data_IF_376820138136
#
_entry.id   IF_376820138136
#
_cell.length_a   1.000
_cell.length_b   1.000
_cell.length_c   1.000
_cell.angle_alpha   90.00
_cell.angle_beta   90.00
_cell.angle_gamma   90.00
#
_symmetry.space_group_name_H-M   'P 1'
#
loop_
_entity.id
_entity.type
_entity.pdbx_description
1 polymer ?
#
# COMPACT_ATOMS: atom_id res chain seq x y z
N UNK A 1 -14.77 -4.40 0.95
CA UNK A 1 -13.87 -3.97 1.76
C UNK A 1 -13.70 -3.47 3.47
N UNK A 2 -12.76 -3.80 4.23
CA UNK A 2 -12.77 -3.21 5.54
C UNK A 2 -12.86 -2.15 5.83
N UNK A 3 -13.87 -1.79 6.65
CA UNK A 3 -14.28 -0.39 7.39
C UNK A 3 -14.03 -0.70 8.75
N UNK A 4 -13.42 0.64 9.06
CA UNK A 4 -12.69 0.37 10.66
C UNK A 4 -13.73 1.79 11.48
N UNK A 5 -14.24 1.46 12.25
CA UNK A 5 -15.06 1.80 12.94
C UNK A 5 -14.16 2.05 14.40
N UNK A 6 -14.61 3.63 15.22
CA UNK A 6 -13.93 4.08 16.26
C UNK A 6 -15.20 3.98 17.28
N UNK A 7 -14.98 2.92 17.99
CA UNK A 7 -16.33 2.40 19.44
C UNK A 7 -15.98 2.72 20.35
N UNK A 8 -15.10 4.14 20.68
CA UNK A 8 -15.06 4.85 21.98
C UNK A 8 -16.22 5.50 22.53
N UNK A 9 -16.96 5.67 21.53
CA UNK A 9 -18.15 6.56 21.91
C UNK A 9 -19.22 5.51 22.21
N UNK A 10 -19.45 4.15 21.92
CA UNK A 10 -20.34 2.90 22.40
C UNK A 10 -19.72 1.88 23.51
N UNK A 11 -19.49 2.46 24.46
CA UNK A 11 -18.92 1.59 25.82
C UNK A 11 -20.09 0.89 26.25
N UNK A 12 -20.96 1.04 26.09
CA UNK A 12 -22.20 0.63 27.06
C UNK A 12 -22.89 -0.57 26.57
N UNK A 13 -22.64 -0.84 25.53
CA UNK A 13 -23.21 -2.31 24.37
C UNK A 13 -22.21 -2.93 24.18
N UNK A 14 -22.33 -4.23 23.96
CA UNK A 14 -21.48 -5.32 23.47
C UNK A 14 -22.55 -5.12 22.09
N UNK A 15 -22.09 -4.31 20.88
CA UNK A 15 -22.52 -4.71 19.37
C UNK A 15 -21.52 -5.96 18.71
N UNK A 16 -22.27 -6.64 18.62
CA UNK A 16 -21.79 -8.23 17.40
C UNK A 16 -21.73 -7.91 16.08
N UNK A 17 -22.70 -6.78 15.37
CA UNK A 17 -22.71 -6.87 14.07
C UNK A 17 -23.12 -5.25 13.27
N UNK A 18 -23.10 -5.23 12.47
CA UNK A 18 -23.48 -4.05 11.64
C UNK A 18 -24.36 -4.12 10.62
N UNK A 19 -25.62 -3.68 10.57
CA UNK A 19 -26.94 -3.69 9.81
C UNK A 19 -26.78 -2.61 8.63
N UNK A 20 -27.10 -2.85 7.46
CA UNK A 20 -27.11 -2.28 5.83
C UNK A 20 -28.11 -1.68 6.23
N UNK A 21 -28.57 -0.41 6.21
CA UNK A 21 -29.86 0.02 6.13
C UNK A 21 -31.04 0.33 5.06
N UNK A 22 -30.00 0.15 3.54
CA UNK A 22 -30.63 0.07 2.48
C UNK A 22 -30.89 -1.59 2.29
N UNK A 23 -30.38 -1.64 1.90
CA UNK A 23 -30.45 -3.96 1.75
C UNK A 23 -31.18 -4.87 2.91
N UNK A 24 -30.82 -4.20 3.98
CA UNK A 24 -30.59 -5.16 5.36
C UNK A 24 -30.07 -5.91 5.91
N UNK A 25 -28.87 -6.23 5.15
CA UNK A 25 -27.96 -7.19 4.97
C UNK A 25 -26.80 -6.85 6.10
N UNK A 26 -26.16 -7.27 7.17
CA UNK A 26 -25.77 -8.08 8.36
C UNK A 26 -24.36 -8.24 8.23
N UNK A 27 -23.27 -8.12 8.79
CA UNK A 27 -21.81 -8.38 8.54
C UNK A 27 -21.54 -8.49 10.00
N UNK A 28 -20.87 -9.27 10.47
CA UNK A 28 -20.17 -9.36 11.31
C UNK A 28 -19.15 -8.20 12.08
N UNK A 29 -19.20 -7.81 13.24
CA UNK A 29 -18.18 -6.73 13.83
C UNK A 29 -17.12 -7.26 14.58
N UNK A 30 -15.71 -7.48 13.76
CA UNK A 30 -14.76 -7.83 14.41
C UNK A 30 -13.49 -6.87 15.58
N UNK A 31 -13.73 -7.13 16.79
CA UNK A 31 -12.63 -5.69 17.87
C UNK A 31 -11.86 -6.31 18.00
N UNK A 32 -10.51 -5.79 17.99
CA UNK A 32 -9.37 -5.59 18.66
C UNK A 32 -9.09 -4.49 20.04
N UNK A 33 -8.18 -5.57 20.44
CA UNK A 33 -8.04 -5.36 21.96
C UNK A 33 -8.54 -5.55 23.10
N UNK A 34 -7.92 -5.65 23.99
CA UNK A 34 -8.71 -6.33 25.35
C UNK A 34 -9.69 -5.73 26.42
N UNK A 35 -9.41 -4.21 26.63
CA UNK A 35 -9.40 -3.71 27.18
C UNK A 35 -9.77 -1.91 26.95
N UNK A 36 -10.65 -1.67 27.12
CA UNK A 36 -10.89 0.31 27.23
C UNK A 36 -10.80 0.53 28.71
N UNK A 37 -10.24 1.26 29.20
CA UNK A 37 -10.19 1.79 30.52
C UNK A 37 -10.96 3.25 30.48
N UNK A 38 -12.15 3.27 31.05
CA UNK A 38 -13.26 4.22 31.60
C UNK A 38 -12.78 5.01 32.76
N UNK A 39 -13.31 6.24 32.88
CA UNK A 39 -13.40 7.18 34.39
C UNK A 39 -15.11 6.75 34.98
N UNK A 40 -15.00 6.37 36.14
CA UNK A 40 -16.14 6.43 36.49
C UNK A 40 -16.62 7.20 37.83
N UNK A 41 -17.24 7.57 37.95
CA UNK A 41 -17.30 8.34 39.50
C UNK A 41 -18.87 8.20 39.91
N UNK A 42 -19.06 7.97 40.81
CA UNK A 42 -19.55 6.97 42.08
C UNK A 42 -21.11 8.30 42.39
N UNK A 43 -21.31 7.93 42.97
CA UNK A 43 -22.67 9.00 43.98
C UNK A 43 -22.04 9.51 44.99
N UNK A 44 -20.59 9.57 45.49
CA UNK A 44 -20.23 10.34 46.62
C UNK A 44 -19.00 11.28 45.46
N UNK A 45 -18.94 11.34 44.28
CA UNK A 45 -18.01 11.90 43.03
C UNK A 45 -16.82 11.41 43.51
N UNK A 46 -16.23 9.82 43.96
CA UNK A 46 -15.57 9.40 43.92
C UNK A 46 -15.36 8.61 42.57
N UNK A 47 -13.43 8.88 41.98
CA UNK A 47 -13.12 8.35 40.60
C UNK A 47 -12.52 7.32 40.59
N UNK A 48 -12.73 6.03 40.31
CA UNK A 48 -11.98 4.68 39.57
C UNK A 48 -12.42 4.90 37.98
N UNK A 49 -11.32 3.50 37.65
CA UNK A 49 -10.85 3.21 36.55
C UNK A 49 -11.67 2.05 36.03
N UNK A 50 -12.73 2.01 35.63
CA UNK A 50 -13.13 0.70 35.06
C UNK A 50 -12.90 0.04 33.99
N UNK A 51 -12.26 -1.26 33.87
CA UNK A 51 -11.55 -2.01 32.82
C UNK A 51 -13.19 -2.20 31.99
N UNK A 52 -13.19 -2.18 30.64
CA UNK A 52 -14.75 -2.68 29.64
C UNK A 52 -14.21 -3.26 29.06
N UNK A 53 -14.74 -4.41 28.89
CA UNK A 53 -14.25 -5.34 27.51
C UNK A 53 -14.72 -5.25 26.28
N UNK A 54 -13.76 -5.32 25.71
CA UNK A 54 -13.76 -4.85 24.06
C UNK A 54 -13.25 -4.35 23.59
N UNK A 55 -11.93 -4.09 22.60
CA UNK A 55 -11.52 -3.11 21.71
C UNK A 55 -12.21 -2.07 21.66
N UNK A 56 -11.00 -1.18 21.53
CA UNK A 56 -10.94 0.20 20.84
C UNK A 56 -11.36 0.37 19.57
N UNK A 57 -10.80 -0.44 18.89
CA UNK A 57 -10.99 -0.66 17.19
C UNK A 57 -12.05 -1.55 17.10
N UNK A 58 -12.95 -1.12 15.81
CA UNK A 58 -13.90 -2.42 15.89
C UNK A 58 -13.88 -2.46 14.14
N UNK A 59 -13.90 -3.75 13.58
CA UNK A 59 -13.59 -3.92 11.91
C UNK A 59 -14.87 -4.90 11.28
N UNK A 60 -15.52 -4.05 10.05
CA UNK A 60 -16.26 -5.09 9.32
C UNK A 60 -16.12 -4.82 8.39
N UNK A 61 -16.48 -6.29 7.36
CA UNK A 61 -16.20 -6.56 5.77
C UNK A 61 -17.59 -6.10 5.09
N UNK A 62 -17.23 -4.89 3.98
CA UNK A 62 -18.09 -4.94 3.07
C UNK A 62 -17.88 -5.13 2.03
N UNK A 63 -18.72 -6.32 0.66
CA UNK A 63 -18.38 -6.59 -0.43
C UNK A 63 -19.24 -5.46 -1.17
N UNK A 64 -20.30 -4.66 -0.82
CA UNK A 64 -21.39 -4.51 -1.83
C UNK A 64 -21.84 -2.76 -2.01
N UNK A 65 -20.36 -2.36 -1.58
CA UNK A 65 -20.31 -0.25 -1.71
C UNK A 65 -20.53 -0.12 -3.08
N UNK A 66 -21.49 0.38 -3.42
CA UNK A 66 -21.10 1.27 -5.31
C UNK A 66 -20.27 2.45 -4.77
N UNK A 67 -19.59 2.35 -5.61
CA UNK A 67 -18.37 3.55 -5.79
C UNK A 67 -19.29 4.92 -5.95
N UNK A 68 -18.40 6.41 -4.91
CA UNK A 68 -18.76 7.36 -5.19
C UNK A 68 -20.56 7.21 -4.35
N UNK A 69 -20.73 6.27 -3.31
CA UNK A 69 -21.83 6.69 -2.42
C UNK A 69 -21.70 6.24 -1.12
N UNK A 70 -22.94 6.91 -0.71
CA UNK A 70 -23.32 6.45 0.69
C UNK A 70 -23.92 5.48 0.74
N UNK A 71 -23.72 4.57 2.14
CA UNK A 71 -24.43 3.96 2.59
C UNK A 71 -24.18 3.58 4.32
N UNK A 72 -25.73 3.56 4.74
CA UNK A 72 -26.07 3.69 6.32
C UNK A 72 -26.20 2.27 6.78
N UNK A 73 -25.69 2.21 8.32
CA UNK A 73 -25.32 1.37 8.83
C UNK A 73 -25.86 1.50 10.15
N UNK A 74 -26.30 0.64 10.69
CA UNK A 74 -26.80 0.62 12.30
C UNK A 74 -25.74 -0.77 13.11
N UNK A 75 -25.49 -0.47 14.45
CA UNK A 75 -24.76 -1.04 14.65
C UNK A 75 -25.68 -1.84 15.75
N UNK A 76 -25.80 -3.34 15.53
CA UNK A 76 -26.66 -4.44 16.05
C UNK A 76 -25.75 -5.15 17.37
N UNK A 77 -26.43 -5.96 18.59
CA UNK A 77 -26.34 -6.88 19.00
C UNK A 77 -26.32 -8.00 19.08
N UNK A 78 -27.14 -8.35 18.05
CA UNK A 78 -27.30 -9.70 17.73
C UNK A 78 -25.98 -10.68 16.67
N UNK A 79 -25.84 -11.90 17.12
CA UNK A 79 -24.67 -12.81 16.46
C UNK A 79 -25.02 -12.74 14.98
N UNK A 80 -24.27 -12.64 14.24
CA UNK A 80 -24.44 -12.82 12.56
C UNK A 80 -23.01 -13.63 12.41
N UNK A 81 -23.98 -15.28 12.20
CA UNK A 81 -23.54 -15.93 11.30
C UNK A 81 -22.15 -15.79 9.99
N UNK A 82 -21.40 -16.45 10.31
CA UNK A 82 -19.93 -16.07 8.92
C UNK A 82 -20.59 -17.05 8.48
N UNK A 83 -21.16 -16.82 7.27
CA UNK A 83 -21.40 -17.64 6.00
C UNK A 83 -20.12 -18.73 5.53
N UNK A 84 -19.94 -19.60 5.84
CA UNK A 84 -18.95 -20.33 5.31
C UNK A 84 -18.77 -20.75 4.21
N UNK A 85 -18.76 -19.89 3.00
CA UNK A 85 -18.47 -19.84 1.43
C UNK A 85 -17.79 -21.38 1.60
N UNK A 86 -17.91 -22.02 0.50
CA UNK A 86 -16.83 -22.75 0.33
C UNK A 86 -15.93 -22.10 -0.82
N UNK A 87 -15.06 -21.12 -0.45
CA UNK A 87 -14.25 -20.45 -1.29
C UNK A 87 -12.63 -21.32 -1.97
N UNK A 88 -13.09 -20.99 -2.95
CA UNK A 88 -11.02 -21.72 -3.72
C UNK A 88 -10.23 -20.79 -3.06
N UNK A 89 -9.62 -20.82 -2.03
CA UNK A 89 -8.40 -20.55 -1.43
C UNK A 89 -7.17 -20.31 -2.29
N UNK A 90 -6.41 -19.32 -2.29
CA UNK A 90 -5.30 -19.03 -2.82
C UNK A 90 -4.07 -19.79 -2.30
N UNK A 91 -3.23 -20.36 -3.38
CA UNK A 91 -2.23 -21.18 -2.85
C UNK A 91 -0.61 -19.87 -2.70
N UNK A 92 -0.23 -20.07 -1.20
CA UNK A 92 0.57 -19.38 -0.64
C UNK A 92 2.12 -20.31 -0.31
N UNK A 93 2.82 -19.25 -0.81
CA UNK A 93 4.53 -20.30 -0.87
C UNK A 93 4.93 -18.94 0.56
N UNK A 94 6.18 -19.44 1.52
CA UNK A 94 6.82 -19.11 2.36
C UNK A 94 7.97 -19.30 2.43
N UNK A 95 8.90 -18.22 2.55
CA UNK A 95 10.69 -18.29 2.53
C UNK A 95 10.41 -19.45 4.35
N UNK A 96 11.67 -19.29 4.59
CA UNK A 96 12.33 -20.47 5.90
C UNK A 96 12.02 -19.69 7.26
N UNK A 97 11.70 -18.04 7.08
CA UNK A 97 11.17 -17.18 7.93
C UNK A 97 9.70 -17.26 8.60
N UNK A 98 8.77 -17.95 7.21
CA UNK A 98 7.60 -17.44 7.77
C UNK A 98 7.01 -16.32 6.63
N UNK A 99 8.10 -15.53 5.83
CA UNK A 99 7.33 -14.80 4.97
C UNK A 99 6.84 -15.03 3.68
N UNK A 100 5.64 -14.65 3.38
CA UNK A 100 5.07 -14.91 2.07
C UNK A 100 5.61 -14.49 0.70
N UNK A 101 6.05 -15.44 -0.13
CA UNK A 101 7.06 -15.59 -1.40
C UNK A 101 5.77 -15.66 -2.77
N UNK A 102 4.84 -15.99 -2.74
CA UNK A 102 4.44 -15.73 -3.58
C UNK A 102 2.64 -16.05 -3.40
N UNK A 103 1.55 -15.57 -3.68
CA UNK A 103 0.68 -15.63 -3.85
C UNK A 103 -0.19 -16.18 -5.26
N UNK A 104 -1.06 -17.61 -5.37
CA UNK A 104 -1.72 -17.79 -6.83
C UNK A 104 -3.18 -17.90 -6.78
N UNK A 105 -4.33 -17.37 -6.79
CA UNK A 105 -5.78 -17.39 -7.03
C UNK A 105 -6.05 -18.17 -8.17
N UNK A 106 -6.92 -18.94 -7.79
CA UNK A 106 -7.58 -20.20 -9.03
C UNK A 106 -8.14 -19.39 -10.35
N UNK A 107 -7.79 -19.68 -12.04
CA UNK A 107 -7.75 -19.06 -12.53
C UNK A 107 -6.13 -18.17 -13.07
N UNK A 108 -5.53 -17.92 -12.33
CA UNK A 108 -4.41 -17.43 -12.42
C UNK A 108 -3.28 -18.30 -12.56
N UNK A 109 -2.45 -17.90 -14.11
CA UNK A 109 -1.45 -19.23 -14.56
C UNK A 109 -0.04 -18.83 -13.54
N UNK A 110 -0.06 -17.91 -13.82
CA UNK A 110 1.15 -17.05 -12.75
C UNK A 110 0.71 -16.78 -11.14
N UNK A 111 1.83 -16.24 -10.22
CA UNK A 111 1.63 -15.90 -8.81
C UNK A 111 0.99 -14.42 -9.20
N UNK A 112 0.61 -13.87 -7.83
CA UNK A 112 0.48 -12.33 -8.05
C UNK A 112 1.83 -11.45 -7.84
N UNK A 113 2.71 -12.13 -7.59
CA UNK A 113 4.01 -11.78 -6.38
C UNK A 113 4.51 -12.60 -7.01
N UNK A 114 6.54 -12.54 -7.24
CA UNK A 114 6.89 -13.66 -6.75
C UNK A 114 8.10 -13.27 -5.47
N UNK A 115 9.26 -14.34 -5.57
CA UNK A 115 10.38 -13.83 -3.75
C UNK A 115 10.87 -12.64 -4.05
N UNK A 116 10.75 -11.59 -3.03
CA UNK A 116 11.01 -10.51 -2.48
C UNK A 116 10.31 -8.85 -2.69
N UNK A 117 9.04 -9.80 -2.25
CA UNK A 117 7.84 -9.14 -1.91
C UNK A 117 8.14 -7.77 -0.53
N UNK A 118 7.64 -6.68 -0.84
CA UNK A 118 8.36 -5.86 -0.10
C UNK A 118 9.70 -5.91 0.75
N UNK A 119 11.10 -6.39 -0.02
CA UNK A 119 11.97 -5.92 0.61
C UNK A 119 11.99 -4.75 0.66
N UNK A 120 13.03 -3.97 1.47
CA UNK A 120 13.60 -2.85 1.76
C UNK A 120 15.02 -2.74 1.39
N UNK A 121 15.51 -1.55 0.78
CA UNK A 121 16.96 -1.33 0.33
C UNK A 121 16.99 0.05 0.51
N UNK A 122 18.10 0.26 1.10
CA UNK A 122 18.84 1.75 1.28
C UNK A 122 20.12 1.42 0.06
N UNK A 123 20.04 2.16 -0.93
CA UNK A 123 21.25 3.08 -1.52
C UNK A 123 22.00 4.15 -1.32
N UNK A 124 23.08 3.68 -0.77
CA UNK A 124 23.96 5.01 -0.15
C UNK A 124 25.15 5.47 -1.38
N UNK A 125 25.45 6.60 -1.52
CA UNK A 125 26.31 7.06 -2.58
C UNK A 125 27.71 7.75 -1.49
N UNK A 126 28.88 7.44 -2.18
CA UNK A 126 30.23 7.61 -1.64
C UNK A 126 30.88 9.16 -2.01
N UNK A 127 30.12 9.65 -3.32
CA UNK A 127 30.83 10.81 -4.31
C UNK A 127 29.75 11.64 -4.98
N UNK A 128 29.09 12.33 -3.82
CA UNK A 128 27.99 13.09 -4.50
C UNK A 128 28.55 14.34 -5.32
N UNK A 129 29.24 14.77 -5.06
CA UNK A 129 29.81 16.36 -5.13
C UNK A 129 30.42 16.21 -6.90
N UNK A 130 30.81 14.82 -7.34
CA UNK A 130 30.81 14.75 -8.29
C UNK A 130 29.72 14.23 -9.48
N UNK A 131 29.01 13.34 -8.83
CA UNK A 131 27.14 13.41 -9.19
C UNK A 131 26.56 14.17 -9.72
N UNK A 132 26.54 15.37 -8.60
CA UNK A 132 25.69 16.05 -8.56
C UNK A 132 26.38 17.57 -9.90
N UNK A 133 27.24 17.53 -9.83
CA UNK A 133 27.87 18.44 -10.76
C UNK A 133 27.88 18.17 -12.28
N UNK A 134 26.65 16.88 -12.49
CA UNK A 134 26.51 16.24 -14.00
C UNK A 134 27.84 16.48 -15.33
N UNK A 135 28.70 17.50 -14.78
CA UNK A 135 29.49 17.94 -16.61
C UNK A 135 29.99 16.33 -17.13
N UNK A 136 30.78 15.25 -15.72
CA UNK A 136 31.41 14.80 -16.04
C UNK A 136 31.40 13.25 -16.37
N UNK A 137 29.62 12.99 -16.34
CA UNK A 137 28.89 11.93 -16.75
C UNK A 137 28.28 12.33 -17.94
N UNK A 138 27.99 13.49 -18.39
CA UNK A 138 27.50 13.89 -19.74
C UNK A 138 28.36 13.15 -20.97
N UNK A 139 29.62 13.06 -21.00
CA UNK A 139 31.00 12.70 -21.68
C UNK A 139 30.88 11.22 -21.72
N UNK A 140 30.42 10.56 -20.73
CA UNK A 140 30.97 9.22 -20.74
C UNK A 140 29.78 8.38 -21.56
N UNK A 141 29.97 6.93 -22.00
CA UNK A 141 29.05 6.26 -22.75
C UNK A 141 28.22 5.49 -21.76
N UNK A 142 27.53 4.62 -21.50
CA UNK A 142 26.74 3.91 -20.64
C UNK A 142 27.35 2.60 -20.21
N UNK A 143 28.09 2.60 -20.64
CA UNK A 143 29.00 1.09 -20.18
C UNK A 143 29.74 2.09 -18.86
N UNK A 144 30.65 3.14 -18.84
CA UNK A 144 31.11 3.78 -18.38
C UNK A 144 30.62 4.63 -17.14
N UNK A 145 29.41 5.02 -17.48
CA UNK A 145 28.26 5.82 -16.98
C UNK A 145 28.16 4.35 -15.46
N UNK A 146 27.91 3.06 -16.29
CA UNK A 146 27.08 1.65 -14.57
C UNK A 146 28.49 1.41 -14.31
N UNK A 147 29.99 1.30 -14.78
CA UNK A 147 30.62 1.30 -14.16
C UNK A 147 31.11 2.02 -12.53
N UNK A 148 31.07 3.34 -13.36
CA UNK A 148 31.14 4.44 -12.43
C UNK A 148 29.89 4.67 -11.36
N UNK A 149 28.78 4.47 -11.24
CA UNK A 149 27.87 4.27 -10.89
C UNK A 149 28.03 2.98 -9.49
N UNK A 150 28.56 2.30 -10.18
CA UNK A 150 28.70 0.70 -8.86
C UNK A 150 30.03 1.16 -8.21
N UNK A 151 31.35 1.88 -8.68
CA UNK A 151 31.89 2.54 -7.90
C UNK A 151 31.11 3.30 -6.69
N UNK A 152 30.77 4.07 -6.89
CA UNK A 152 29.80 5.07 -6.18
C UNK A 152 28.94 5.28 -4.93
N UNK A 153 28.12 3.72 -5.46
CA UNK A 153 26.92 3.52 -4.76
C UNK A 153 26.97 2.25 -4.06
N UNK A 154 26.21 2.16 -2.89
CA UNK A 154 26.48 0.61 -2.17
C UNK A 154 24.63 0.56 -2.30
N UNK A 155 24.50 -0.96 -2.33
CA UNK A 155 22.94 -1.28 -2.06
C UNK A 155 23.34 -2.09 -0.82
N UNK A 156 22.21 -1.61 -0.03
CA UNK A 156 22.13 -2.28 1.53
C UNK A 156 20.42 -3.15 1.92
N UNK A 157 20.61 -3.92 2.00
CA UNK A 157 19.41 -4.59 2.14
C UNK A 157 18.79 -4.99 3.72
N UNK A 158 17.44 -4.58 4.13
CA UNK A 158 16.94 -4.96 4.98
C UNK A 158 16.75 -5.98 5.47
N UNK A 159 17.17 -6.91 6.69
CA UNK A 159 17.37 -8.17 7.51
C UNK A 159 16.03 -8.13 8.09
N UNK A 160 15.28 -10.00 8.09
CA UNK A 160 14.21 -9.96 9.15
C UNK A 160 15.23 -10.10 10.79
N UNK A 161 14.57 -9.59 11.65
CA UNK A 161 14.43 -9.64 12.89
C UNK A 161 14.52 -10.50 13.52
N UNK A 162 12.96 -10.66 13.30
CA UNK A 162 11.60 -11.99 13.40
C UNK A 162 11.65 -12.87 12.84
N UNK A 163 11.37 -13.94 12.72
CA UNK A 163 9.85 -14.98 12.24
C UNK A 163 8.66 -14.02 11.58
N UNK A 164 8.45 -14.42 10.66
CA UNK A 164 7.07 -13.45 10.80
C UNK A 164 5.91 -14.38 11.25
N UNK A 165 4.95 -13.34 11.37
CA UNK A 165 3.53 -13.73 12.05
C UNK A 165 2.44 -13.84 11.46
N UNK A 166 1.90 -14.88 11.69
CA UNK A 166 0.79 -15.27 10.44
C UNK A 166 -0.52 -14.96 11.38
N UNK A 167 -1.53 -13.98 11.16
CA UNK A 167 -2.85 -13.66 11.21
C UNK A 167 -3.89 -14.21 10.61
N UNK A 168 -4.72 -15.17 10.63
CA UNK A 168 -6.02 -15.54 9.59
C UNK A 168 -6.74 -14.42 10.40
N UNK A 169 -7.95 -14.21 9.36
CA UNK A 169 -9.27 -13.86 9.59
C UNK A 169 -10.25 -14.53 8.59
N UNK A 170 -11.72 -14.52 8.88
CA UNK A 170 -12.24 -14.69 8.10
C UNK A 170 -12.37 -14.64 6.07
N UNK A 171 -11.49 -13.30 6.52
CA UNK A 171 -11.79 -12.50 4.38
C UNK A 171 -9.82 -12.60 3.93
N UNK A 172 -8.96 -12.64 4.95
CA UNK A 172 -7.66 -12.62 4.67
C UNK A 172 -6.78 -13.56 5.87
N UNK A 173 -5.85 -13.41 5.39
CA UNK A 173 -4.41 -13.84 6.10
C UNK A 173 -3.27 -12.29 6.02
N UNK A 174 -3.18 -12.30 7.01
CA UNK A 174 -1.89 -11.00 7.23
C UNK A 174 -0.68 -11.26 8.25
N UNK A 175 0.15 -11.50 7.32
CA UNK A 175 2.00 -11.90 7.67
C UNK A 175 2.49 -10.80 7.87
N UNK A 176 2.63 -10.39 8.86
CA UNK A 176 3.83 -9.04 9.55
C UNK A 176 5.08 -9.84 10.11
N UNK A 177 6.31 -9.05 9.66
CA UNK A 177 7.38 -9.22 9.86
C UNK A 177 8.31 -8.00 10.67
N UNK A 178 8.90 -8.36 11.51
CA UNK A 178 9.89 -6.89 12.41
C UNK A 178 11.15 -7.07 11.28
N UNK A 179 11.77 -6.33 11.09
CA UNK A 179 12.94 -5.96 10.00
C UNK A 179 13.91 -4.76 10.64
N UNK A 180 15.24 -5.05 10.56
CA UNK A 180 16.55 -4.31 10.91
C UNK A 180 16.95 -3.46 9.91
N UNK A 181 17.53 -2.43 10.17
CA UNK A 181 18.23 -1.51 9.11
C UNK A 181 19.27 -0.74 9.54
N UNK A 182 20.35 -0.38 9.25
CA UNK A 182 21.23 0.38 10.37
C UNK A 182 20.75 2.19 9.97
N UNK A 183 19.98 2.50 8.90
CA UNK A 183 18.95 3.86 8.37
C UNK A 183 17.68 4.11 9.50
N UNK A 184 17.19 2.70 10.04
CA UNK A 184 15.98 2.60 10.65
C UNK A 184 15.66 2.36 11.87
N UNK A 185 14.77 2.17 12.85
CA UNK A 185 14.76 1.80 13.48
C UNK A 185 13.12 1.60 13.65
N UNK A 186 12.44 0.75 14.45
CA UNK A 186 11.02 0.05 14.20
C UNK A 186 10.32 -0.28 13.02
N UNK A 187 10.94 -0.79 12.36
CA UNK A 187 10.84 -1.50 10.78
C UNK A 187 9.59 -2.73 10.66
N UNK A 188 8.90 -2.49 10.37
CA UNK A 188 7.83 -3.65 10.02
C UNK A 188 7.52 -3.43 8.89
N UNK A 189 7.03 -4.68 8.22
CA UNK A 189 6.62 -5.14 6.83
C UNK A 189 5.56 -5.45 7.26
N UNK A 190 4.35 -5.27 6.35
CA UNK A 190 3.17 -6.33 6.52
C UNK A 190 2.71 -6.88 5.34
N UNK A 191 1.88 -7.60 5.15
CA UNK A 191 0.90 -7.95 3.62
C UNK A 191 -0.36 -8.80 3.99
N UNK A 192 -1.58 -8.57 3.45
CA UNK A 192 -2.86 -8.82 3.78
C UNK A 192 -2.95 -9.43 2.18
N UNK A 193 -3.33 -10.70 2.42
CA UNK A 193 -3.69 -11.71 1.66
C UNK A 193 -4.63 -11.90 1.42
N UNK A 194 -5.86 -10.91 0.36
CA UNK A 194 -7.11 -11.27 0.67
C UNK A 194 -7.76 -12.87 -0.06
N UNK A 195 -8.75 -13.77 0.52
CA UNK A 195 -9.00 -15.28 0.19
C UNK A 195 -9.62 -15.13 -1.41
N UNK A 196 -11.05 -14.36 -1.34
CA UNK A 196 -11.64 -14.50 -2.03
C UNK A 196 -11.61 -13.31 -3.04
N UNK A 197 -10.50 -12.26 -3.11
CA UNK A 197 -10.33 -11.49 -4.25
C UNK A 197 -8.67 -11.57 -4.46
N UNK A 198 -8.36 -11.30 -5.61
CA UNK A 198 -6.64 -11.84 -6.10
C UNK A 198 -6.25 -10.63 -5.96
N UNK A 199 -5.96 -10.19 -4.64
CA UNK A 199 -5.48 -8.74 -4.06
C UNK A 199 -4.29 -9.40 -2.89
N UNK A 200 -3.45 -8.29 -3.07
CA UNK A 200 -2.38 -8.22 -1.77
C UNK A 200 -2.48 -6.65 -1.58
N UNK A 201 -2.35 -6.26 0.00
CA UNK A 201 -2.10 -5.13 0.58
C UNK A 201 -0.85 -4.78 1.41
N UNK A 202 0.00 -4.32 1.25
CA UNK A 202 1.32 -4.49 1.79
C UNK A 202 1.27 -3.25 1.97
N UNK A 203 1.96 -3.07 3.36
CA UNK A 203 2.15 -1.78 4.28
C UNK A 203 3.95 -2.26 4.97
N UNK A 204 4.39 -0.64 4.57
CA UNK A 204 6.13 -0.90 4.95
C UNK A 204 5.58 0.36 6.06
N UNK A 205 6.28 0.64 7.36
CA UNK A 205 6.57 1.32 8.29
C UNK A 205 8.09 1.26 8.55
N UNK A 206 8.66 2.36 9.23
CA UNK A 206 9.91 2.43 9.90
C UNK A 206 9.72 4.13 10.59
N UNK A 207 10.95 4.16 11.14
CA UNK A 207 11.45 5.38 11.66
C UNK A 207 12.74 5.94 11.34
N UNK A 208 12.78 6.36 10.71
CA UNK A 208 14.37 6.87 10.04
C UNK A 208 15.41 7.62 11.06
N UNK A 209 16.28 7.43 10.94
CA UNK A 209 17.09 8.05 11.54
C UNK A 209 17.58 9.04 10.76
N UNK A 210 17.92 10.09 11.76
CA UNK A 210 18.89 11.26 11.21
C UNK A 210 20.09 11.23 9.86
N UNK A 211 19.85 11.53 9.52
CA UNK A 211 20.73 11.49 8.41
C UNK A 211 20.93 12.78 6.73
N UNK A 212 22.21 13.40 6.91
CA UNK A 212 22.43 14.26 5.72
C UNK A 212 23.28 13.67 4.89
N UNK A 213 23.35 12.08 5.18
CA UNK A 213 24.16 11.25 4.42
C UNK A 213 23.47 10.71 3.21
N UNK A 214 24.08 11.07 1.14
CA UNK A 214 23.11 11.10 0.09
C UNK A 214 22.33 9.32 0.14
N UNK A 215 21.38 9.72 0.49
CA UNK A 215 20.80 8.16 0.16
C UNK A 215 19.23 7.68 -0.30
N UNK A 216 18.81 7.18 -0.87
CA UNK A 216 17.93 6.74 -1.78
C UNK A 216 17.17 5.70 -1.05
N UNK A 217 16.00 5.17 -0.53
CA UNK A 217 15.55 4.11 0.22
C UNK A 217 14.40 3.87 -0.74
N UNK A 218 14.18 2.22 -1.02
CA UNK A 218 13.42 1.50 -1.85
C UNK A 218 12.62 0.74 -1.41
N UNK A 219 11.17 0.32 -1.89
CA UNK A 219 10.75 -0.97 -1.30
C UNK A 219 10.53 -1.57 -2.92
N UNK A 220 10.71 -2.94 -2.83
CA UNK A 220 10.67 -4.10 -4.21
C UNK A 220 9.60 -4.86 -4.24
N UNK A 221 8.86 -4.94 -5.44
CA UNK A 221 7.82 -5.76 -5.92
C UNK A 221 7.47 -5.98 -7.01
N UNK A 222 8.39 -7.30 -7.01
CA UNK A 222 8.93 -8.67 -8.04
C UNK A 222 7.62 -9.14 -8.41
N UNK A 223 7.43 -8.99 -10.03
CA UNK A 223 6.56 -9.88 -10.80
C UNK A 223 6.84 -10.85 -11.17
N UNK A 224 6.17 -11.86 -12.03
CA UNK A 224 6.24 -12.71 -12.62
C UNK A 224 7.27 -12.56 -13.76
N UNK A 225 7.64 -13.38 -14.53
CA UNK A 225 9.11 -12.83 -15.70
C UNK A 225 8.22 -12.70 -16.98
N UNK A 226 7.09 -12.73 -17.02
CA UNK A 226 6.15 -12.76 -18.20
C UNK A 226 5.66 -11.21 -18.39
N UNK A 227 5.89 -10.83 -17.17
CA UNK A 227 5.40 -9.29 -16.85
C UNK A 227 6.47 -8.57 -16.85
N UNK A 228 6.26 -7.73 -18.70
CA UNK A 228 7.04 -7.11 -19.78
C UNK A 228 6.48 -5.67 -19.71
N UNK A 229 7.37 -4.93 -20.04
CA UNK A 229 6.81 -3.53 -21.04
C UNK A 229 5.67 -2.86 -19.91
N UNK A 230 5.90 -2.52 -18.86
CA UNK A 230 4.89 -1.81 -18.29
C UNK A 230 4.04 -0.68 -18.32
N UNK A 231 3.13 -0.29 -17.94
CA UNK A 231 2.34 0.90 -18.81
C UNK A 231 1.39 1.61 -17.48
N UNK A 232 2.21 2.61 -16.99
CA UNK A 232 1.53 3.82 -16.35
C UNK A 232 0.72 5.08 -16.90
N UNK A 233 0.39 6.20 -15.61
CA UNK A 233 -0.35 6.77 -16.19
C UNK A 233 0.80 8.16 -15.29
N UNK A 234 0.79 9.07 -15.94
CA UNK A 234 1.06 10.44 -15.69
C UNK A 234 -0.22 12.01 -16.39
N UNK A 235 -0.42 12.65 -15.18
CA UNK A 235 -1.30 13.43 -15.22
C UNK A 235 -2.44 12.92 -15.97
N UNK A 236 -3.33 12.07 -15.85
CA UNK A 236 -4.27 11.01 -15.97
C UNK A 236 -4.38 10.71 -17.56
N UNK A 237 -2.84 10.17 -18.18
CA UNK A 237 -2.55 10.14 -19.48
C UNK A 237 -1.67 8.38 -19.63
N UNK A 238 -2.12 7.65 -19.81
CA UNK A 238 -1.57 6.36 -20.20
C UNK A 238 -0.23 6.55 -21.11
N UNK A 239 1.02 6.24 -20.67
CA UNK A 239 2.23 5.48 -21.40
C UNK A 239 2.61 4.58 -21.15
N UNK A 240 3.38 3.64 -22.23
CA UNK A 240 4.13 2.29 -22.43
C UNK A 240 5.77 3.40 -21.58
N UNK A 241 5.73 2.94 -20.32
CA UNK A 241 7.54 2.93 -20.10
C UNK A 241 8.77 2.30 -20.77
N UNK A 242 9.52 3.15 -20.74
CA UNK A 242 10.62 3.33 -21.86
C UNK A 242 10.33 3.37 -23.54
N UNK A 243 9.52 2.94 -23.69
CA UNK A 243 9.35 3.05 -25.07
C UNK A 243 8.44 4.33 -25.85
N UNK A 244 7.78 4.79 -25.09
CA UNK A 244 6.65 6.44 -24.97
C UNK A 244 8.03 7.35 -24.74
N UNK A 245 8.74 7.59 -23.92
CA UNK A 245 9.51 8.67 -23.85
C UNK A 245 10.41 9.76 -24.79
N UNK A 246 10.92 10.43 -24.62
CA UNK A 246 11.48 11.32 -25.39
C UNK A 246 12.84 10.48 -26.43
N UNK A 247 13.51 10.43 -27.58
CA UNK A 247 14.22 9.84 -27.31
C UNK A 247 15.64 10.72 -26.75
N UNK A 248 16.52 10.08 -25.71
CA UNK A 248 17.54 10.68 -24.72
C UNK A 248 17.64 11.31 -23.83
N UNK A 249 15.88 11.26 -23.51
CA UNK A 249 15.85 11.54 -21.82
C UNK A 249 16.16 10.28 -20.99
N UNK A 250 15.87 11.04 -19.83
CA UNK A 250 16.23 9.69 -18.56
C UNK A 250 15.40 8.70 -17.95
N UNK A 251 15.51 7.62 -17.92
CA UNK A 251 14.78 6.45 -18.20
C UNK A 251 15.03 5.42 -16.61
N UNK A 252 15.59 6.75 -15.64
CA UNK A 252 16.09 5.60 -14.84
C UNK A 252 15.55 5.65 -13.45
N UNK A 253 14.20 6.51 -13.35
CA UNK A 253 13.00 6.58 -13.09
C UNK A 253 11.87 7.07 -13.53
N UNK A 254 10.91 7.48 -13.06
CA UNK A 254 9.42 7.74 -13.87
C UNK A 254 8.15 8.07 -12.46
N UNK A 255 8.08 9.12 -12.89
CA UNK A 255 6.80 10.04 -12.09
C UNK A 255 5.59 9.34 -12.37
N UNK A 256 4.89 8.44 -11.74
CA UNK A 256 3.45 8.10 -12.24
C UNK A 256 2.65 8.51 -11.08
N UNK A 257 0.84 8.40 -11.81
CA UNK A 257 -0.07 9.16 -10.62
C UNK A 257 -0.26 8.40 -9.62
N UNK A 258 -0.75 6.62 -10.23
CA UNK A 258 -0.86 5.85 -8.81
C UNK A 258 -0.70 4.54 -9.32
N UNK A 259 -0.81 4.03 -10.16
CA UNK A 259 -0.69 2.44 -10.28
C UNK A 259 0.34 2.48 -11.78
N UNK A 260 0.81 1.38 -12.05
CA UNK A 260 1.66 0.62 -12.87
C UNK A 260 0.50 -1.01 -13.07
N UNK A 261 1.14 -1.30 -14.43
CA UNK A 261 0.20 -2.28 -15.12
C UNK A 261 1.45 -2.93 -15.69
N UNK A 262 1.09 -4.28 -15.82
CA UNK A 262 1.84 -5.18 -16.88
C UNK A 262 0.62 -6.12 -17.23
N UNK A 263 1.46 -6.31 -18.64
CA UNK A 263 0.21 -7.34 -19.04
C UNK A 263 0.63 -8.56 -19.14
N UNK A 264 -0.10 -9.74 -18.94
CA UNK A 264 1.11 -11.13 -18.83
C UNK A 264 0.00 -12.02 -20.26
N UNK A 265 -0.23 -13.11 -20.23
CA UNK A 265 -1.02 -13.97 -21.17
C UNK A 265 -2.24 -14.56 -20.07
N UNK A 266 -2.54 -14.45 -19.16
CA UNK A 266 -3.43 -14.99 -18.05
C UNK A 266 -4.06 -13.60 -17.46
N UNK A 267 -4.07 -12.27 -17.74
CA UNK A 267 -4.59 -11.53 -17.57
C UNK A 267 -3.31 -10.27 -17.16
N UNK A 268 -3.97 -8.77 -16.66
CA UNK A 268 -3.18 -7.91 -15.96
C UNK A 268 -2.88 -7.84 -14.44
N UNK A 269 -1.54 -7.76 -14.20
CA UNK A 269 -0.98 -7.44 -12.78
C UNK A 269 -0.69 -5.93 -13.01
N UNK A 270 -1.25 -5.35 -11.41
CA UNK A 270 -1.13 -3.75 -11.29
C UNK A 270 -0.99 -3.56 -10.06
N UNK A 271 -0.11 -2.85 -9.80
CA UNK A 271 0.53 -2.89 -8.98
C UNK A 271 0.44 -1.34 -8.87
N UNK A 272 -0.25 -0.58 -7.10
CA UNK A 272 -0.84 0.65 -6.98
C UNK A 272 -0.08 1.37 -5.67
N UNK A 273 0.00 2.72 -5.67
CA UNK A 273 -0.10 3.32 -4.38
C UNK A 273 -0.21 5.39 -4.46
N UNK A 274 -0.97 5.44 -3.73
CA UNK A 274 -0.91 6.94 -3.30
C UNK A 274 -0.02 7.73 -2.73
N UNK A 275 1.33 6.91 -1.94
CA UNK A 275 2.09 7.30 -1.41
C UNK A 275 3.31 7.35 -1.94
N UNK A 276 3.66 6.85 -3.02
CA UNK A 276 4.79 6.76 -3.87
C UNK A 276 4.67 6.74 -5.23
N UNK A 277 5.09 8.42 -5.67
CA UNK A 277 4.64 8.59 -6.92
C UNK A 277 5.44 8.38 -8.16
N UNK A 278 7.28 7.77 -7.39
CA UNK A 278 8.75 7.78 -7.96
C UNK A 278 8.59 5.89 -8.29
N UNK A 279 8.82 5.46 -9.13
CA UNK A 279 9.12 4.25 -8.97
C UNK A 279 10.52 3.77 -10.56
N UNK A 280 11.26 2.99 -10.00
CA UNK A 280 12.38 2.53 -11.07
C UNK A 280 12.24 0.83 -11.36
N UNK A 281 12.86 0.35 -12.37
CA UNK A 281 12.89 -1.36 -12.49
C UNK A 281 14.05 -1.54 -12.67
N UNK A 282 13.72 -2.74 -12.75
CA UNK A 282 14.84 -3.85 -12.25
C UNK A 282 16.25 -3.22 -11.43
N UNK A 283 16.06 -2.58 -10.09
CA UNK A 283 16.61 -2.07 -9.72
C UNK A 283 16.90 -0.31 -9.63
N UNK A 284 17.86 -0.08 -8.99
CA UNK A 284 17.96 1.49 -8.63
C UNK A 284 18.88 1.91 -9.47
N UNK A 285 18.71 2.84 -10.59
CA UNK A 285 19.46 3.48 -11.78
C UNK A 285 19.35 4.96 -11.73
N UNK A 286 19.39 5.32 -10.50
CA UNK A 286 19.89 6.78 -10.54
C UNK A 286 20.77 7.61 -10.61
N UNK A 287 20.91 8.27 -12.11
CA UNK A 287 22.39 9.18 -12.65
C UNK A 287 22.41 7.94 -13.85
N UNK A 288 22.05 7.12 -13.87
CA UNK A 288 22.77 5.77 -14.78
C UNK A 288 22.48 6.40 -16.41
N UNK A 289 21.16 7.11 -16.69
CA UNK A 289 20.62 7.93 -17.65
C UNK A 289 20.49 6.96 -18.82
N UNK A 290 19.46 5.70 -18.13
CA UNK A 290 19.33 4.28 -18.96
C UNK A 290 18.62 5.10 -20.56
N UNK A 291 18.88 3.93 -21.79
CA UNK A 291 18.08 4.50 -22.49
C UNK A 291 17.22 3.45 -23.17
N UNK A 292 17.35 2.10 -21.99
CA UNK A 292 16.64 0.99 -22.53
C UNK A 292 16.06 0.64 -21.18
N UNK A 293 14.91 -0.54 -21.09
CA UNK A 293 14.32 -1.13 -20.53
C UNK A 293 15.44 -2.12 -20.12
N UNK A 294 15.41 -2.18 -18.53
CA UNK A 294 16.27 -2.81 -17.82
C UNK A 294 15.83 -4.71 -18.03
N UNK A 295 16.67 -5.52 -17.93
CA UNK A 295 16.88 -7.08 -18.24
C UNK A 295 15.56 -7.58 -17.30
N UNK A 296 15.17 -7.03 -16.05
CA UNK A 296 13.86 -7.14 -15.01
C UNK A 296 13.22 -6.40 -14.92
N UNK A 297 12.95 -5.81 -15.87
CA UNK A 297 11.45 -4.65 -15.94
C UNK A 297 10.29 -5.52 -15.19
N UNK A 298 10.39 -6.49 -14.90
CA UNK A 298 9.17 -6.95 -13.76
C UNK A 298 9.44 -6.85 -12.46
N UNK A 299 10.87 -6.27 -11.76
CA UNK A 299 10.97 -5.75 -10.56
C UNK A 299 10.97 -4.65 -10.60
N UNK A 300 9.46 -3.92 -9.98
CA UNK A 300 9.46 -2.58 -9.46
C UNK A 300 10.03 -2.22 -8.18
N UNK A 301 10.39 -1.11 -8.35
CA UNK A 301 10.98 -0.48 -6.87
C UNK A 301 10.20 0.84 -6.74
N UNK A 302 9.41 0.90 -5.74
CA UNK A 302 9.04 2.53 -5.34
C UNK A 302 9.82 2.91 -4.67
N UNK A 303 10.10 4.30 -4.84
CA UNK A 303 11.06 5.17 -4.39
C UNK A 303 10.19 6.06 -2.67
N UNK A 304 11.22 5.52 -1.80
CA UNK A 304 9.98 5.59 -0.37
C UNK A 304 10.71 6.80 0.30
N UNK A 305 11.88 7.25 -0.05
CA UNK A 305 11.96 8.43 0.65
C UNK A 305 14.11 8.54 -0.46
N UNK A 306 14.03 10.18 -0.48
CA UNK A 306 15.52 10.65 -1.47
C UNK A 306 16.03 11.65 -0.74
N UNK A 307 17.42 12.08 -0.57
CA UNK A 307 17.68 13.51 -0.31
C UNK A 307 18.93 13.40 -1.10
N UNK A 308 18.94 12.89 -2.06
CA UNK A 308 20.50 13.18 -2.92
C UNK A 308 20.58 14.49 -3.61
N UNK A 309 19.92 15.54 -3.41
CA UNK A 309 19.82 16.44 -3.84
C UNK A 309 20.60 17.94 -3.24
N UNK A 310 21.30 18.18 -3.31
CA UNK A 310 22.12 19.29 -2.01
C UNK A 310 21.26 20.85 -2.74
N UNK A 311 20.40 20.68 -2.60
CA UNK A 311 19.94 21.87 -3.38
C UNK A 311 18.43 22.50 -2.28
N UNK A 312 18.22 23.96 -2.91
CA UNK A 312 17.04 24.49 -1.90
C UNK A 312 16.04 23.61 -1.03
N UNK A 313 16.13 22.54 -0.53
CA UNK A 313 14.93 21.54 0.73
C UNK A 313 15.70 20.88 1.31
N UNK A 314 15.24 20.78 2.36
CA UNK A 314 15.49 19.99 3.63
C UNK A 314 15.85 18.53 3.21
N UNK A 315 17.42 18.32 3.60
CA UNK A 315 17.96 17.48 3.12
C UNK A 315 17.68 15.90 4.42
N UNK A 316 17.13 16.42 5.56
CA UNK A 316 17.20 15.63 6.62
C UNK A 316 14.95 15.48 7.14
N UNK A 317 15.18 14.17 6.87
CA UNK A 317 13.27 14.45 7.40
C UNK A 317 13.57 12.77 8.14
N UNK A 318 13.50 13.34 9.42
CA UNK A 318 13.52 11.99 10.29
C UNK A 318 12.25 12.22 10.74
N UNK A 319 12.12 10.87 11.60
CA UNK A 319 11.15 10.50 11.86
C UNK A 319 10.15 8.95 11.22
N UNK A 320 8.97 9.05 11.56
CA UNK A 320 7.96 7.65 11.35
C UNK A 320 7.43 7.88 9.93
N UNK A 321 7.63 7.26 9.02
CA UNK A 321 6.87 6.82 7.69
C UNK A 321 6.40 5.97 7.63
N UNK A 322 5.14 5.90 6.98
CA UNK A 322 4.05 4.77 6.40
C UNK A 322 3.65 4.78 4.97
N UNK A 323 3.84 3.26 4.43
CA UNK A 323 3.64 3.19 3.39
C UNK A 323 2.76 2.29 2.84
N UNK A 324 1.60 2.29 1.90
CA UNK A 324 1.03 1.23 1.38
C UNK A 324 0.39 1.07 0.10
N UNK A 325 0.99 0.18 -0.45
CA UNK A 325 0.75 -0.21 -1.70
C UNK A 325 -0.48 -1.63 -1.34
N UNK A 326 -0.88 -1.46 -2.92
CA UNK A 326 -1.62 -2.53 -3.32
C UNK A 326 -0.93 -3.32 -4.71
N UNK A 327 -1.11 -4.91 -4.58
CA UNK A 327 -0.71 -5.86 -5.74
C UNK A 327 -2.82 -6.44 -6.13
N UNK A 328 -2.96 -6.07 -7.20
CA UNK A 328 -4.01 -7.06 -7.61
C UNK A 328 -3.90 -7.64 -9.21
N UNK A 329 -4.35 -8.55 -9.83
CA UNK A 329 -4.78 -9.01 -10.51
C UNK A 329 -6.21 -9.15 -11.18
N UNK A 330 -6.29 -8.64 -12.58
CA UNK A 330 -7.63 -8.40 -13.42
C UNK A 330 -7.41 -9.52 -14.34
N UNK A 331 -8.14 -10.35 -15.02
CA UNK A 331 -8.30 -11.11 -15.71
C UNK A 331 -9.40 -10.12 -16.80
N UNK A 332 -8.39 -10.43 -18.66
CA UNK A 332 -8.98 -9.84 -19.73
C UNK A 332 -8.14 -8.40 -19.45
N UNK A 333 -8.86 -7.47 -20.52
CA UNK A 333 -8.81 -6.23 -20.65
C UNK A 333 -8.81 -4.87 -20.09
N UNK A 334 -7.93 -4.24 -18.79
CA UNK A 334 -8.81 -3.10 -18.57
C UNK A 334 -8.46 -1.70 -19.09
N UNK A 335 -9.16 -0.57 -18.58
CA UNK A 335 -9.38 0.29 -19.49
C UNK A 335 -8.55 1.01 -18.60
N UNK A 336 -7.90 2.40 -18.49
CA UNK A 336 -7.34 3.02 -18.14
C UNK A 336 -8.33 3.62 -16.96
N UNK A 337 -9.56 4.26 -16.72
CA UNK A 337 -10.56 4.50 -16.17
C UNK A 337 -10.83 3.85 -15.40
N UNK A 338 -10.93 2.10 -15.64
CA UNK A 338 -11.37 1.12 -14.55
C UNK A 338 -9.86 1.20 -13.52
N UNK A 339 -9.03 1.08 -14.68
CA UNK A 339 -7.51 0.78 -13.59
C UNK A 339 -7.64 2.20 -12.32
N UNK A 340 -7.88 3.47 -12.76
CA UNK A 340 -7.37 5.03 -11.95
C UNK A 340 -8.65 4.82 -10.93
N UNK A 341 -9.48 4.23 -11.21
CA UNK A 341 -10.90 4.24 -10.32
C UNK A 341 -11.07 2.72 -8.98
N UNK A 342 -10.02 2.40 -9.66
CA UNK A 342 -9.65 0.70 -8.67
C UNK A 342 -8.99 1.85 -8.19
N UNK A 343 -7.09 2.02 -8.19
CA UNK A 343 -6.65 2.68 -7.59
C UNK A 343 -6.70 3.35 -6.76
N UNK A 344 -7.44 4.64 -6.90
CA UNK A 344 -8.12 5.66 -5.98
C UNK A 344 -9.17 4.57 -5.31
N UNK A 345 -10.32 3.65 -5.00
CA UNK A 345 -10.61 3.23 -4.21
C UNK A 345 -10.44 2.68 -3.25
N UNK A 346 -8.52 2.11 -3.47
CA UNK A 346 -7.53 2.14 -2.62
C UNK A 346 -7.09 2.82 -1.25
N UNK A 347 -7.08 4.00 -2.15
CA UNK A 347 -6.62 5.52 -1.25
C UNK A 347 -7.60 6.31 -0.80
N UNK A 348 -8.35 6.14 -0.84
CA UNK A 348 -9.74 7.17 -0.76
C UNK A 348 -10.21 6.53 0.36
N UNK A 349 -10.05 6.63 1.39
CA UNK A 349 -10.59 6.05 3.01
C UNK A 349 -11.93 6.33 2.99
N UNK A 350 -12.68 5.67 3.24
CA UNK A 350 -13.97 5.16 3.69
C UNK A 350 -14.67 6.15 4.65
N UNK A 351 -14.91 7.69 4.43
CA UNK A 351 -15.15 8.75 5.70
C UNK A 351 -16.20 7.72 6.27
N UNK A 352 -16.67 7.73 7.59
CA UNK A 352 -17.76 7.19 8.70
C UNK A 352 -18.21 8.38 9.64
N UNK A 353 -19.05 9.02 9.02
CA UNK A 353 -19.96 10.12 10.51
C UNK A 353 -20.84 9.33 11.07
N UNK A 354 -20.29 9.18 12.67
CA UNK A 354 -21.33 8.56 13.82
C UNK A 354 -22.13 9.25 14.27
N UNK A 355 -22.25 10.48 13.72
CA UNK A 355 -23.40 11.45 14.50
C UNK A 355 -24.99 11.66 13.96
N UNK A 356 -25.73 10.76 14.42
CA UNK A 356 -27.01 11.07 14.21
C UNK A 356 -28.08 12.66 14.25
N UNK A 357 -26.87 13.55 14.82
CA UNK A 357 -27.30 15.12 14.14
C UNK A 357 -26.63 15.39 12.86
N UNK A 358 -25.87 14.66 12.29
CA UNK A 358 -25.04 14.75 11.00
C UNK A 358 -25.87 14.49 9.78
N UNK A 359 -27.03 13.62 9.83
CA UNK A 359 -27.95 12.67 9.16
C UNK A 359 -29.24 13.59 9.11
N UNK A 360 -29.25 14.89 10.18
CA UNK A 360 -30.44 15.49 10.12
C UNK A 360 -29.92 17.40 9.75
N UNK A 361 -28.57 17.33 9.38
CA UNK A 361 -28.11 18.84 8.85
C UNK A 361 -28.37 18.72 7.51
N UNK A 362 -29.31 19.69 6.95
CA UNK A 362 -30.23 20.07 5.58
C UNK A 362 -28.48 19.89 4.53
N UNK A 363 -27.25 20.28 5.10
CA UNK A 363 -26.33 20.66 4.31
C UNK A 363 -25.61 19.12 4.15
N UNK A 364 -25.55 18.53 5.02
CA UNK A 364 -25.02 16.98 5.36
C UNK A 364 -26.07 16.50 4.03
N UNK A 365 -27.04 16.28 4.32
CA UNK A 365 -28.12 15.30 3.75
C UNK A 365 -28.37 15.79 2.13
N UNK A 366 -28.14 17.01 1.63
CA UNK A 366 -27.96 17.91 0.70
C UNK A 366 -26.82 16.93 0.14
N UNK A 367 -25.21 16.80 0.74
CA UNK A 367 -24.12 16.44 -0.11
C UNK A 367 -24.16 14.53 -0.19
N UNK A 368 -25.03 13.73 0.89
CA UNK A 368 -25.51 12.19 1.04
C UNK A 368 -26.57 12.18 0.05
N UNK A 369 -27.14 12.99 -0.52
CA UNK A 369 -28.16 12.52 -2.13
C UNK A 369 -27.47 13.14 -2.85
N UNK A 370 -26.82 13.93 -3.37
CA UNK A 370 -26.46 14.75 -4.50
C UNK A 370 -25.28 13.70 -4.96
N UNK A 371 -25.69 12.44 -6.51
CA UNK A 371 -24.27 12.37 -6.53
C UNK A 371 -23.31 12.91 -6.98
N UNK A 372 -22.04 12.41 -6.07
CA UNK A 372 -20.70 13.67 -6.27
C UNK A 372 -19.91 12.67 -7.42
N UNK A 373 -20.19 13.31 -9.23
CA UNK A 373 -18.90 12.77 -9.72
C UNK A 373 -18.14 13.66 -9.52
N UNK A 374 -16.92 13.29 -9.00
CA UNK A 374 -15.80 13.49 -8.25
C UNK A 374 -15.01 13.63 -10.37
N UNK A 375 -15.59 14.17 -11.06
CA UNK A 375 -15.25 14.85 -12.39
C UNK A 375 -14.03 15.50 -12.43
N UNK A 376 -12.53 14.51 -11.86
CA UNK A 376 -11.18 14.58 -11.95
C UNK A 376 -11.08 16.15 -13.18
N UNK A 377 -11.52 17.12 -12.15
CA UNK A 377 -10.84 18.17 -12.86
C UNK A 377 -9.47 18.57 -12.84
N UNK A 378 -9.04 18.21 -13.89
CA UNK A 378 -8.23 19.38 -14.81
C UNK A 378 -7.48 19.02 -15.91
#
# INVERSE_FOLDING_TARGET
GWVKLDVTGFREVDYKSVRNLENGKSYPLFKEGDYVWRWVVDENLNTSREAIPGGTEAWFWVSDMPANSFTRFALDTSEVEIIDKKIDLPELFFDKNGWVTSARWKGMDEPLFTEGLADFMVVHFNDMDRWSQGDIYMHMDEAQRIEKFNEITRMEWAKPKSKAKVRETPYSWIVSQDMEHPRVKNMNRQVEIFKEVPRAKVNIFFDRISSIAPEVFYAKFPFPQDCRQPVATNGGIPYELYKEQIPNSCKDFFVIDSWVKYEAEDGARIWSSGDVPIVSFGGHHMGMRLQDAPKKENELYGMLYNNLWVVNFCVDSPGEMNFEFDLTYREGKQSVEQLTDMADSYYIPMSIVNTPEALEDPVVHKYLNTPQRLTSGY
#
